data_IF_517589184071
#
_entry.id   IF_517589184071
#
_cell.length_a   1.000
_cell.length_b   1.000
_cell.length_c   1.000
_cell.angle_alpha   90.00
_cell.angle_beta   90.00
_cell.angle_gamma   90.00
#
_symmetry.space_group_name_H-M   'P 1'
#
loop_
_entity.id
_entity.type
_entity.pdbx_description
1 polymer ?
#
# COMPACT_ATOMS: atom_id res chain seq x y z
N UNK A 1 -6.62 10.94 -9.57
CA UNK A 1 -5.75 10.08 -9.19
C UNK A 1 -5.39 10.44 -7.90
N UNK A 2 -5.57 9.38 -6.96
CA UNK A 2 -6.04 9.71 -5.42
C UNK A 2 -5.22 8.93 -5.02
N UNK A 3 -3.94 9.09 -4.16
CA UNK A 3 -3.30 8.25 -3.18
C UNK A 3 -2.99 8.71 -2.46
N UNK A 4 -2.73 7.63 -1.47
CA UNK A 4 -2.93 7.33 -0.02
C UNK A 4 -1.94 7.36 0.75
N UNK A 5 -0.88 8.22 1.69
CA UNK A 5 0.47 8.39 1.47
C UNK A 5 0.33 8.13 3.21
N UNK A 6 0.77 7.04 3.75
CA UNK A 6 0.90 6.86 5.23
C UNK A 6 2.51 6.80 5.95
N UNK A 7 2.63 6.38 6.85
CA UNK A 7 3.76 6.15 7.64
C UNK A 7 4.45 4.82 7.17
N UNK A 8 3.66 3.89 6.51
CA UNK A 8 3.64 2.84 6.16
C UNK A 8 4.22 2.58 4.67
N UNK A 9 3.43 2.93 3.46
CA UNK A 9 3.60 3.00 2.23
C UNK A 9 2.49 4.00 1.25
N UNK A 10 3.15 4.15 0.17
CA UNK A 10 2.58 4.89 -0.73
C UNK A 10 1.31 3.97 -1.62
N UNK A 11 -0.24 4.11 -1.46
CA UNK A 11 -1.12 3.43 -2.18
C UNK A 11 -1.78 4.28 -3.38
N UNK A 12 -1.70 3.68 -4.18
CA UNK A 12 -2.85 4.46 -5.47
C UNK A 12 -3.98 3.66 -5.28
N UNK A 13 -5.25 4.63 -5.42
CA UNK A 13 -6.07 4.11 -5.42
C UNK A 13 -6.93 4.23 -7.38
N UNK A 14 -6.94 2.88 -7.46
CA UNK A 14 -7.08 2.31 -9.21
C UNK A 14 -8.60 1.66 -8.86
N UNK A 15 -9.43 1.61 -10.20
CA UNK A 15 -10.50 0.75 -10.44
C UNK A 15 -10.62 -0.26 -9.80
N UNK A 16 -9.18 -0.89 -9.66
CA UNK A 16 -9.28 -2.07 -9.67
C UNK A 16 -8.99 -2.64 -7.94
N UNK A 17 -8.88 -1.33 -7.04
CA UNK A 17 -8.65 -2.03 -5.91
C UNK A 17 -7.02 -0.75 -5.48
N UNK A 18 -6.22 -1.46 -4.36
CA UNK A 18 -5.21 -0.09 -3.84
C UNK A 18 -4.06 -1.04 -4.11
N UNK A 19 -3.21 -0.14 -5.20
CA UNK A 19 -1.58 -0.56 -5.53
C UNK A 19 -0.93 -0.11 -4.72
N UNK A 20 0.21 -0.87 -4.01
CA UNK A 20 1.48 -0.32 -3.89
C UNK A 20 2.19 -0.01 -4.78
N UNK A 21 2.71 1.30 -4.39
CA UNK A 21 3.71 2.07 -5.52
C UNK A 21 5.00 1.98 -4.60
N UNK A 22 5.09 2.39 -3.04
CA UNK A 22 6.15 2.39 -2.80
C UNK A 22 6.10 2.06 -1.16
N UNK A 23 7.05 1.49 -0.38
CA UNK A 23 6.92 1.23 0.67
C UNK A 23 7.95 2.26 1.42
N UNK A 24 7.72 2.49 3.07
CA UNK A 24 8.50 3.42 3.87
C UNK A 24 9.66 2.56 3.93
N UNK A 25 11.26 3.17 4.37
CA UNK A 25 12.22 2.58 4.67
C UNK A 25 11.80 1.92 6.00
N UNK A 26 12.86 0.86 6.09
CA UNK A 26 12.59 -0.24 7.04
C UNK A 26 10.88 -0.95 7.16
N UNK A 27 9.94 -0.79 6.27
CA UNK A 27 8.80 -1.32 6.30
C UNK A 27 8.72 -2.72 5.13
N UNK A 28 8.65 -3.98 5.55
CA UNK A 28 8.35 -4.53 4.17
C UNK A 28 6.67 -4.67 3.84
N UNK A 29 6.72 -5.53 2.80
CA UNK A 29 5.37 -6.13 1.72
C UNK A 29 4.26 -6.91 3.27
N UNK A 30 4.80 -7.38 4.03
CA UNK A 30 4.06 -7.82 5.09
C UNK A 30 3.84 -7.36 6.35
N UNK A 31 4.64 -6.51 6.30
CA UNK A 31 4.44 -5.32 7.29
C UNK A 31 3.02 -4.61 6.91
N UNK A 32 3.12 -4.46 5.58
CA UNK A 32 1.71 -3.38 5.43
C UNK A 32 0.12 -4.26 5.03
N UNK A 33 0.58 -5.69 5.13
CA UNK A 33 -0.20 -6.81 4.60
C UNK A 33 -1.14 -6.79 6.24
N UNK A 34 0.24 -7.05 7.04
CA UNK A 34 -0.37 -7.35 8.81
C UNK A 34 -1.43 -6.41 9.30
N UNK A 35 -1.25 -4.85 8.83
CA UNK A 35 -1.68 -3.57 9.49
C UNK A 35 -2.93 -3.28 8.22
N UNK A 36 -2.95 -3.59 7.27
CA UNK A 36 -4.03 -2.99 6.29
C UNK A 36 -5.17 -4.13 6.01
N UNK A 37 -6.51 -4.19 6.42
CA UNK A 37 -7.47 -5.06 6.15
C UNK A 37 -7.96 -5.18 4.61
N UNK A 38 -7.63 -4.17 3.81
CA UNK A 38 -7.51 -4.34 2.45
C UNK A 38 -6.97 -5.28 1.56
N UNK A 39 -6.93 -5.71 0.66
CA UNK A 39 -6.74 -6.45 -0.40
C UNK A 39 -5.47 -5.47 -1.14
N UNK A 40 -4.00 -5.48 -0.91
CA UNK A 40 -3.26 -4.52 -1.66
C UNK A 40 -2.84 -5.92 -2.92
N UNK A 41 -2.71 -5.19 -4.27
CA UNK A 41 -1.95 -5.47 -5.30
C UNK A 41 -0.47 -5.20 -5.20
N UNK A 42 0.58 -5.48 -5.25
CA UNK A 42 1.75 -6.00 -5.10
C UNK A 42 2.60 -6.47 -5.94
N UNK A 43 1.94 -6.81 -7.59
CA UNK A 43 2.64 -6.81 -8.56
C UNK A 43 3.51 -5.96 -9.46
#
# INVERSE_FOLDING_TARGET
>A
VERIITDLCFLDVTTEGLRLVELAPEVTVEDVRARTQAEIDCG
#
